data_IF_078607126480
#
_entry.id   IF_078607126480
#
_cell.length_a   1.000
_cell.length_b   1.000
_cell.length_c   1.000
_cell.angle_alpha   90.00
_cell.angle_beta   90.00
_cell.angle_gamma   90.00
#
_symmetry.space_group_name_H-M   'P 1'
#
loop_
_entity.id
_entity.type
_entity.pdbx_description
1 polymer ?
#
# COMPACT_ATOMS: atom_id res chain seq x y z
N UNK A 1 -9.21 -25.38 -9.60
CA UNK A 1 -8.25 -26.07 -8.71
C UNK A 1 -8.30 -25.20 -7.17
N UNK A 2 -8.65 -25.16 -6.13
CA UNK A 2 -9.21 -23.94 -5.19
C UNK A 2 -7.36 -23.01 -4.98
N UNK A 3 -7.59 -21.94 -4.68
CA UNK A 3 -6.56 -21.17 -4.58
C UNK A 3 -5.45 -21.35 -3.14
N UNK A 4 -6.13 -22.39 -2.13
CA UNK A 4 -4.72 -23.10 -1.24
C UNK A 4 -3.43 -23.86 -2.32
N UNK A 5 -4.51 -24.54 -3.00
CA UNK A 5 -3.31 -24.88 -3.82
C UNK A 5 -2.78 -24.51 -4.82
N UNK A 6 -2.77 -23.31 -5.61
CA UNK A 6 -2.25 -22.26 -6.23
C UNK A 6 -1.15 -21.75 -5.07
N UNK A 7 -1.05 -21.45 -4.43
CA UNK A 7 -0.93 -20.70 -3.35
C UNK A 7 0.76 -21.45 -3.18
N UNK A 8 0.24 -22.92 -2.68
CA UNK A 8 1.64 -23.97 -2.81
C UNK A 8 2.33 -24.58 -4.24
N UNK A 9 1.51 -24.27 -5.08
CA UNK A 9 2.18 -24.66 -6.56
C UNK A 9 3.08 -22.82 -6.72
N UNK A 10 2.62 -22.11 -6.67
CA UNK A 10 3.28 -21.27 -7.46
C UNK A 10 3.99 -20.46 -6.33
N UNK A 11 3.98 -20.72 -5.12
CA UNK A 11 4.37 -20.09 -3.80
C UNK A 11 4.04 -18.52 -3.67
N UNK A 12 3.44 -17.93 -3.75
CA UNK A 12 3.16 -16.88 -3.13
C UNK A 12 1.42 -16.99 -2.85
N UNK A 13 1.50 -15.70 -1.39
CA UNK A 13 0.39 -15.95 -0.89
C UNK A 13 -0.65 -15.59 -1.48
N UNK A 14 -2.24 -16.16 -0.86
CA UNK A 14 -3.63 -16.03 -1.04
C UNK A 14 -3.90 -14.86 -1.44
N UNK A 15 -3.32 -13.19 -0.71
CA UNK A 15 -3.25 -11.83 -0.65
C UNK A 15 -2.98 -11.60 -1.92
N UNK A 16 -1.93 -11.97 -2.40
CA UNK A 16 -1.15 -11.58 -3.56
C UNK A 16 -1.74 -12.30 -4.76
N UNK A 17 -2.25 -13.65 -4.66
CA UNK A 17 -3.16 -13.93 -5.62
C UNK A 17 -4.26 -13.06 -6.27
N UNK A 18 -4.83 -13.01 -5.07
CA UNK A 18 -6.20 -11.87 -5.49
C UNK A 18 -5.77 -10.54 -5.30
N UNK A 19 -4.73 -9.87 -5.39
CA UNK A 19 -4.06 -8.87 -6.19
C UNK A 19 -3.92 -8.76 -7.16
N UNK A 20 -3.58 -9.72 -8.01
CA UNK A 20 -3.13 -10.06 -9.19
C UNK A 20 -4.81 -10.18 -10.00
N UNK A 21 -5.54 -10.92 -9.18
CA UNK A 21 -7.24 -10.86 -9.63
C UNK A 21 -7.57 -9.34 -9.86
N UNK A 22 -7.34 -8.84 -8.98
CA UNK A 22 -7.98 -7.36 -8.78
C UNK A 22 -7.39 -6.88 -9.47
N UNK A 23 -6.14 -6.84 -10.27
CA UNK A 23 -4.85 -5.92 -10.99
C UNK A 23 -5.93 -6.73 -12.32
N UNK A 24 -6.73 -7.19 -12.90
CA UNK A 24 -6.89 -7.92 -13.83
C UNK A 24 -5.49 -8.86 -14.75
N UNK A 25 -4.66 -8.95 -14.04
CA UNK A 25 -3.75 -10.18 -14.31
C UNK A 25 -3.78 -11.61 -14.90
N UNK A 26 -5.09 -11.57 -13.51
CA UNK A 26 -5.85 -13.46 -13.81
C UNK A 26 -6.90 -13.14 -13.74
N UNK A 27 -7.81 -13.72 -14.52
CA UNK A 27 -9.48 -13.91 -14.42
C UNK A 27 -10.08 -15.71 -14.28
N UNK A 28 -10.16 -15.70 -13.01
CA UNK A 28 -10.20 -17.27 -12.55
C UNK A 28 -11.64 -17.37 -12.20
N UNK A 29 -12.14 -18.47 -13.06
CA UNK A 29 -13.88 -18.69 -13.07
C UNK A 29 -14.63 -19.08 -11.99
N UNK A 30 -15.76 -19.15 -12.08
CA UNK A 30 -16.47 -19.31 -10.77
C UNK A 30 -17.35 -20.55 -10.79
N UNK A 31 -17.10 -21.42 -9.52
CA UNK A 31 -17.67 -22.46 -9.90
C UNK A 31 -19.67 -22.22 -9.60
N UNK A 32 -20.23 -23.18 -9.60
CA UNK A 32 -21.51 -22.79 -9.18
C UNK A 32 -22.58 -22.41 -7.64
N UNK A 33 -20.83 -23.25 -7.05
CA UNK A 33 -21.31 -22.47 -5.56
C UNK A 33 -20.38 -21.43 -4.81
N UNK A 34 -20.20 -20.41 -6.58
CA UNK A 34 -19.64 -19.22 -6.23
C UNK A 34 -18.58 -19.25 -5.67
N UNK A 35 -17.75 -20.17 -5.67
CA UNK A 35 -15.85 -20.27 -4.82
C UNK A 35 -15.15 -19.80 -6.33
N UNK A 36 -13.95 -19.45 -6.45
CA UNK A 36 -13.20 -18.98 -7.42
C UNK A 36 -12.42 -20.53 -7.72
N UNK A 37 -12.31 -20.67 -8.95
CA UNK A 37 -11.15 -21.85 -9.43
C UNK A 37 -10.97 -21.65 -10.42
N UNK A 38 -9.06 -21.97 -10.23
CA UNK A 38 -8.01 -21.80 -11.26
C UNK A 38 -7.98 -22.50 -11.90
N UNK A 39 -7.40 -22.30 -13.26
CA UNK A 39 -6.94 -23.52 -13.86
C UNK A 39 -5.32 -22.98 -14.60
N UNK A 40 -4.77 -24.10 -15.16
CA UNK A 40 -3.70 -24.20 -15.03
C UNK A 40 -3.12 -23.28 -15.99
N UNK A 41 -3.81 -22.66 -16.75
CA UNK A 41 -3.72 -21.08 -17.81
C UNK A 41 -3.47 -20.36 -16.73
N UNK A 42 -4.27 -19.81 -15.05
CA UNK A 42 -3.74 -18.82 -14.22
C UNK A 42 -2.86 -18.83 -13.59
N UNK A 43 -2.20 -20.45 -13.48
CA UNK A 43 -0.87 -20.78 -12.33
C UNK A 43 -0.26 -20.49 -13.15
N UNK A 44 -0.51 -21.23 -14.96
CA UNK A 44 1.37 -20.54 -15.83
C UNK A 44 1.67 -19.08 -16.17
N UNK A 45 0.11 -17.97 -15.77
CA UNK A 45 0.26 -16.92 -15.85
C UNK A 45 0.60 -16.22 -14.12
N UNK A 46 0.56 -16.49 -13.51
CA UNK A 46 0.38 -16.49 -11.91
C UNK A 46 2.63 -16.35 -11.76
N UNK A 47 2.80 -17.85 -12.04
CA UNK A 47 4.54 -17.94 -12.21
C UNK A 47 5.07 -16.74 -13.56
N UNK A 48 4.66 -16.30 -14.43
CA UNK A 48 5.12 -15.54 -15.34
C UNK A 48 4.94 -13.77 -14.33
N UNK A 49 3.67 -13.46 -13.90
CA UNK A 49 3.85 -12.29 -12.72
C UNK A 49 5.11 -12.24 -11.63
N UNK A 50 5.02 -13.44 -11.02
CA UNK A 50 5.73 -13.97 -9.73
C UNK A 50 7.69 -13.60 -10.52
N UNK A 51 7.52 -14.04 -11.58
CA UNK A 51 8.66 -13.98 -12.64
C UNK A 51 9.32 -12.42 -12.61
N UNK A 52 8.36 -11.92 -13.33
CA UNK A 52 8.74 -10.15 -13.93
C UNK A 52 8.72 -9.71 -12.45
N UNK A 53 7.71 -9.41 -11.76
CA UNK A 53 7.61 -9.15 -10.25
C UNK A 53 9.23 -9.20 -9.20
N UNK A 54 9.73 -10.16 -9.95
CA UNK A 54 11.10 -10.34 -8.67
C UNK A 54 12.25 -9.89 -9.92
N UNK A 55 12.12 -9.50 -11.12
CA UNK A 55 12.55 -8.85 -11.65
C UNK A 55 13.17 -7.15 -11.64
N UNK A 56 11.45 -7.13 -10.88
CA UNK A 56 11.13 -5.38 -10.47
C UNK A 56 10.09 -4.91 -11.50
N UNK A 57 10.01 -5.85 -12.46
CA UNK A 57 9.13 -5.07 -13.62
C UNK A 57 7.83 -4.56 -12.87
N UNK A 58 7.42 -3.48 -12.93
CA UNK A 58 6.08 -2.90 -12.62
C UNK A 58 4.88 -3.79 -12.83
N UNK A 59 3.80 -3.20 -12.24
CA UNK A 59 2.83 -4.29 -12.95
C UNK A 59 1.93 -3.88 -13.74
N UNK A 60 1.60 -2.69 -13.79
CA UNK A 60 1.42 -1.94 -15.06
C UNK A 60 1.76 -2.20 -16.60
N UNK A 61 3.34 -2.33 -16.08
CA UNK A 61 4.20 -3.00 -17.41
C UNK A 61 3.82 -4.64 -17.73
N UNK A 62 3.94 -5.15 -17.17
CA UNK A 62 3.09 -6.78 -16.88
C UNK A 62 1.96 -6.73 -17.04
N UNK A 63 1.05 -5.88 -16.87
CA UNK A 63 -0.50 -5.78 -17.50
C UNK A 63 -0.28 -5.58 -19.21
N UNK A 64 0.37 -4.23 -19.34
CA UNK A 64 0.52 -4.14 -21.04
C UNK A 64 1.18 -5.15 -21.70
N UNK A 65 1.96 -5.96 -21.34
CA UNK A 65 2.53 -6.81 -22.20
C UNK A 65 1.00 -8.05 -22.02
N UNK A 66 0.61 -8.63 -21.09
CA UNK A 66 -0.47 -9.79 -21.11
C UNK A 66 -1.82 -9.36 -21.92
N UNK A 67 -2.01 -7.81 -22.12
CA UNK A 67 -2.84 -6.95 -23.17
C UNK A 67 -2.71 -6.68 -24.73
N UNK A 68 -1.24 -7.27 -24.46
CA UNK A 68 -0.60 -7.17 -26.19
C UNK A 68 -0.32 -6.16 -26.55
N UNK A 69 -0.29 -4.95 -25.44
CA UNK A 69 -0.02 -2.98 -25.81
C UNK A 69 1.28 -3.48 -25.89
N UNK A 70 2.05 -3.95 -25.60
CA UNK A 70 3.79 -4.36 -25.92
C UNK A 70 4.37 -5.36 -25.82
N UNK A 71 5.75 -5.68 -26.82
CA UNK A 71 6.01 -6.84 -26.44
C UNK A 71 6.61 -7.26 -24.97
N UNK A 72 7.15 -8.36 -24.46
CA UNK A 72 8.08 -8.40 -23.64
C UNK A 72 9.52 -8.20 -23.78
N UNK A 73 10.17 -8.54 -25.12
CA UNK A 73 11.13 -7.53 -25.16
C UNK A 73 11.35 -6.32 -24.78
N UNK A 74 10.53 -5.70 -25.40
CA UNK A 74 10.34 -4.02 -25.03
C UNK A 74 10.36 -3.65 -23.87
N UNK A 75 9.17 -4.20 -23.20
CA UNK A 75 8.98 -4.27 -21.68
C UNK A 75 10.43 -4.26 -20.48
N UNK A 76 10.90 -5.41 -21.22
CA UNK A 76 12.55 -5.47 -20.49
C UNK A 76 13.64 -4.90 -20.78
N UNK A 77 13.59 -4.10 -22.07
CA UNK A 77 14.62 -3.32 -22.54
C UNK A 77 14.02 -1.71 -21.74
N UNK A 78 12.99 -1.63 -21.75
CA UNK A 78 12.63 -0.29 -21.02
C UNK A 78 13.09 -0.29 -19.72
N UNK A 79 12.85 -1.12 -18.93
CA UNK A 79 13.09 -1.86 -17.99
C UNK A 79 14.72 -1.92 -17.14
N UNK A 80 14.85 -2.59 -18.35
CA UNK A 80 16.88 -2.23 -18.02
C UNK A 80 17.02 -1.13 -18.10
N UNK A 81 16.85 -0.23 -19.06
CA UNK A 81 17.52 1.37 -19.24
C UNK A 81 16.86 1.68 -17.93
N UNK A 82 15.40 1.60 -17.28
CA UNK A 82 15.58 2.54 -16.24
C UNK A 82 16.66 1.40 -15.08
N UNK A 83 16.65 0.17 -14.60
CA UNK A 83 17.41 -0.06 -13.63
C UNK A 83 19.27 0.86 -13.83
N UNK A 84 19.59 1.31 -15.18
CA UNK A 84 20.97 1.65 -15.25
C UNK A 84 20.61 2.88 -14.92
N UNK A 85 20.28 3.64 -14.81
CA UNK A 85 19.24 5.23 -14.33
C UNK A 85 19.45 5.04 -12.65
N UNK A 86 18.58 4.37 -12.66
CA UNK A 86 18.97 3.92 -10.90
C UNK A 86 19.98 3.64 -10.47
N UNK A 87 20.94 3.01 -11.13
CA UNK A 87 22.60 2.47 -11.14
C UNK A 87 23.11 3.57 -10.83
N UNK A 88 23.31 4.35 -11.99
CA UNK A 88 24.17 5.41 -12.34
C UNK A 88 23.80 7.04 -11.10
N UNK A 89 22.68 6.88 -10.42
CA UNK A 89 21.96 7.26 -8.98
C UNK A 89 22.69 6.87 -8.21
N UNK A 90 22.55 5.72 -7.47
CA UNK A 90 23.27 5.15 -6.51
C UNK A 90 24.51 5.20 -6.11
N UNK A 91 25.72 5.17 -8.11
CA UNK A 91 26.58 5.94 -7.58
C UNK A 91 26.77 6.57 -7.51
N UNK A 92 26.00 8.22 -8.00
CA UNK A 92 26.59 9.50 -7.42
C UNK A 92 26.31 9.92 -5.84
N UNK A 93 25.07 8.97 -5.50
CA UNK A 93 25.32 9.09 -4.20
C UNK A 93 26.14 8.75 -3.28
N UNK A 94 26.80 7.47 -3.52
CA UNK A 94 28.05 6.80 -2.69
C UNK A 94 28.90 7.81 -2.87
N UNK A 95 29.53 8.05 -4.33
CA UNK A 95 30.25 9.41 -4.28
C UNK A 95 30.32 10.60 -3.20
N UNK A 96 29.24 10.85 -3.26
CA UNK A 96 28.69 12.41 -2.60
C UNK A 96 29.27 11.79 -1.00
N UNK A 97 28.60 10.41 -0.53
CA UNK A 97 28.85 10.19 0.83
C UNK A 97 30.87 9.93 0.87
N UNK A 98 31.24 9.32 0.22
CA UNK A 98 32.51 9.01 -0.06
C UNK A 98 33.69 10.54 0.11
N UNK A 99 32.84 11.68 -0.55
CA UNK A 99 33.19 12.65 -0.13
C UNK A 99 33.12 13.10 1.28
N UNK A 100 32.28 13.10 1.68
CA UNK A 100 31.90 13.00 3.18
C UNK A 100 32.67 12.26 4.17
N UNK A 101 32.65 11.22 3.77
CA UNK A 101 33.45 10.35 4.67
C UNK A 101 35.28 10.62 4.78
N UNK A 102 35.74 10.94 3.65
CA UNK A 102 36.96 11.41 3.34
C UNK A 102 37.07 12.62 3.69
N UNK A 103 36.67 13.56 4.04
CA UNK A 103 36.66 15.02 4.89
C UNK A 103 36.63 14.92 6.31
N UNK A 104 36.61 13.49 6.83
CA UNK A 104 36.49 13.25 8.45
C UNK A 104 35.94 14.30 9.44
N UNK A 105 34.89 15.33 8.79
CA UNK A 105 34.15 16.55 9.38
C UNK A 105 33.35 15.85 10.47
N UNK A 106 32.96 16.39 11.28
CA UNK A 106 31.69 16.01 12.72
C UNK A 106 30.69 17.01 11.71
N UNK A 107 29.42 16.66 12.22
CA UNK A 107 28.06 16.89 11.79
C UNK A 107 28.26 18.51 11.76
N UNK A 108 28.67 18.89 13.09
CA UNK A 108 28.55 20.34 13.20
C UNK A 108 29.39 21.59 12.27
N UNK A 109 30.59 20.98 11.64
CA UNK A 109 31.59 21.44 10.70
C UNK A 109 31.30 20.61 8.96
N UNK A 110 30.20 20.26 8.76
CA UNK A 110 29.94 19.76 7.35
C UNK A 110 29.57 20.68 7.08
N UNK A 111 29.63 21.17 5.62
CA UNK A 111 28.99 22.31 4.79
C UNK A 111 28.25 21.58 3.79
N UNK A 112 27.38 21.62 4.29
CA UNK A 112 25.47 21.44 4.34
C UNK A 112 26.08 21.79 3.02
N UNK A 113 25.96 23.15 2.87
CA UNK A 113 25.12 24.48 1.39
C UNK A 113 25.99 23.50 0.41
N UNK A 114 27.03 23.05 0.43
CA UNK A 114 27.79 22.86 -0.76
C UNK A 114 27.38 21.58 -1.46
N UNK A 115 27.28 20.59 -0.29
CA UNK A 115 26.46 18.99 -1.03
C UNK A 115 25.02 18.86 -1.08
N UNK A 116 24.45 19.78 -0.21
CA UNK A 116 23.12 20.06 -1.22
C UNK A 116 23.00 21.02 -2.76
N UNK A 117 23.77 21.94 -2.88
CA UNK A 117 23.86 22.60 -4.02
C UNK A 117 24.39 21.75 -5.23
N UNK A 118 25.43 20.86 -4.52
CA UNK A 118 25.84 19.65 -5.35
C UNK A 118 24.86 18.59 -5.72
N UNK A 119 23.79 17.74 -4.81
CA UNK A 119 22.86 17.46 -4.65
C UNK A 119 21.83 17.78 -6.04
N UNK A 120 21.33 18.93 -5.69
CA UNK A 120 19.98 19.85 -6.73
C UNK A 120 21.03 20.15 -7.73
N UNK A 121 22.20 20.17 -8.39
CA UNK A 121 22.60 20.43 -9.63
C UNK A 121 22.61 19.13 -10.15
N UNK A 122 23.01 17.75 -9.64
CA UNK A 122 22.88 16.07 -10.28
C UNK A 122 21.48 16.01 -10.62
N UNK A 123 20.44 16.63 -10.08
CA UNK A 123 18.95 16.61 -9.75
C UNK A 123 18.52 17.39 -11.20
N UNK A 124 18.64 17.93 -11.38
CA UNK A 124 18.60 18.84 -12.59
C UNK A 124 19.55 18.30 -13.53
N UNK A 125 20.01 17.20 -13.41
CA UNK A 125 20.97 16.50 -14.67
C UNK A 125 20.07 15.21 -14.74
N UNK A 126 18.88 15.09 -14.05
CA UNK A 126 17.63 13.97 -14.13
C UNK A 126 18.09 13.20 -13.29
N UNK A 127 18.92 12.68 -11.85
CA UNK A 127 18.98 12.04 -11.00
C UNK A 127 18.23 12.25 -10.05
N UNK A 128 17.61 11.01 -9.46
CA UNK A 128 16.22 10.83 -8.57
C UNK A 128 17.17 10.79 -7.10
N UNK A 129 17.26 11.44 -6.60
CA UNK A 129 17.63 11.88 -5.14
C UNK A 129 16.60 11.34 -4.39
N UNK A 130 16.47 11.01 -3.13
CA UNK A 130 15.31 10.59 -2.33
C UNK A 130 14.73 12.22 -1.96
N UNK A 131 13.39 12.58 -2.40
CA UNK A 131 12.89 13.51 -1.87
C UNK A 131 12.34 13.56 -0.35
N UNK A 132 12.91 14.14 0.30
CA UNK A 132 12.72 14.78 1.43
C UNK A 132 11.42 15.89 1.29
N UNK A 133 11.24 16.47 0.76
CA UNK A 133 9.92 17.25 0.72
C UNK A 133 8.96 16.29 0.17
N UNK A 134 8.91 15.27 -0.33
CA UNK A 134 7.68 14.26 -0.16
C UNK A 134 6.87 14.07 1.38
N UNK A 135 5.83 14.43 1.50
CA UNK A 135 5.13 13.99 2.57
C UNK A 135 4.81 12.40 2.73
N UNK A 136 5.39 11.87 4.00
CA UNK A 136 4.86 10.69 4.43
C UNK A 136 3.82 9.98 3.90
N UNK A 137 3.52 9.74 2.79
CA UNK A 137 1.86 9.21 2.91
C UNK A 137 1.44 8.29 3.49
N UNK A 138 2.31 7.78 3.91
CA UNK A 138 1.50 6.52 5.39
C UNK A 138 1.55 7.76 6.43
N UNK A 139 2.12 8.44 6.76
CA UNK A 139 0.98 9.27 8.04
C UNK A 139 -0.14 9.97 7.10
N UNK A 140 0.10 10.35 5.91
CA UNK A 140 -1.59 11.07 6.04
C UNK A 140 -2.83 10.00 5.31
N UNK A 141 -1.99 8.66 4.84
CA UNK A 141 -3.17 7.63 5.01
C UNK A 141 -3.40 7.64 6.70
N UNK A 142 -2.47 7.53 7.75
CA UNK A 142 -2.51 7.00 8.65
C UNK A 142 -3.96 8.01 9.43
N UNK A 143 -3.74 9.07 9.14
CA UNK A 143 -4.45 10.34 9.54
C UNK A 143 -5.71 10.35 9.22
N UNK A 144 -6.07 10.18 8.07
CA UNK A 144 -7.21 10.43 6.98
C UNK A 144 -7.87 9.13 7.79
N UNK A 145 -7.48 7.50 7.81
CA UNK A 145 -8.35 6.89 8.68
C UNK A 145 -8.54 7.36 10.10
N UNK A 146 -7.73 7.58 10.93
CA UNK A 146 -7.60 8.14 12.27
C UNK A 146 -8.96 9.26 12.42
N UNK A 147 -8.95 9.83 11.86
CA UNK A 147 -9.84 11.26 11.43
C UNK A 147 -11.78 10.78 10.77
N UNK A 148 -11.35 9.72 10.07
CA UNK A 148 -12.89 9.32 9.92
C UNK A 148 -13.45 8.31 10.77
N UNK A 149 -12.51 7.34 11.61
CA UNK A 149 -12.85 6.65 12.69
C UNK A 149 -13.41 7.70 14.13
N UNK A 150 -12.96 8.68 14.12
CA UNK A 150 -13.43 9.54 15.27
C UNK A 150 -14.57 10.31 14.71
N UNK A 151 -14.93 10.65 13.32
CA UNK A 151 -15.86 11.27 13.04
C UNK A 151 -16.93 10.46 12.96
N UNK A 152 -17.04 8.86 12.58
CA UNK A 152 -18.10 8.11 13.04
C UNK A 152 -18.36 7.95 14.04
N UNK A 153 -17.41 7.87 14.95
CA UNK A 153 -17.93 7.56 16.67
C UNK A 153 -18.83 8.80 17.08
N UNK A 154 -18.04 10.15 16.51
CA UNK A 154 -18.76 11.62 16.91
C UNK A 154 -20.23 11.53 16.44
N UNK A 155 -20.10 10.79 15.26
CA UNK A 155 -21.69 10.79 14.57
C UNK A 155 -22.57 9.92 15.31
N UNK A 156 -21.95 8.46 15.62
CA UNK A 156 -22.81 7.94 16.74
C UNK A 156 -23.21 8.05 18.64
N UNK A 157 -22.65 9.29 18.79
CA UNK A 157 -22.49 9.59 20.00
C UNK A 157 -23.96 10.79 19.99
N UNK A 158 -24.27 11.68 19.41
CA UNK A 158 -25.19 12.69 18.84
C UNK A 158 -26.32 11.97 19.21
N UNK A 159 -27.46 10.81 18.68
CA UNK A 159 -28.42 10.55 19.02
C UNK A 159 -28.53 9.82 20.28
N UNK A 160 -27.73 9.31 20.44
CA UNK A 160 -27.21 8.50 22.44
C UNK A 160 -27.48 10.00 23.32
N UNK A 161 -26.70 11.25 22.93
CA UNK A 161 -26.97 12.17 23.76
C UNK A 161 -28.06 12.76 23.69
N UNK A 162 -28.84 12.71 22.56
CA UNK A 162 -30.37 13.42 22.37
C UNK A 162 -31.13 12.14 22.65
N UNK A 163 -31.16 11.05 23.33
CA UNK A 163 -32.36 9.90 23.98
C UNK A 163 -31.66 10.13 25.51
N UNK A 164 -30.81 10.59 25.91
CA UNK A 164 -30.71 10.48 27.15
C UNK A 164 -31.33 12.04 27.27
N UNK A 165 -31.03 13.39 26.68
CA UNK A 165 -31.72 14.57 27.10
C UNK A 165 -33.24 14.31 26.95
N UNK A 166 -33.53 13.71 26.20
CA UNK A 166 -35.47 13.11 25.96
C UNK A 166 -35.70 12.44 26.90
N UNK A 167 -35.20 11.67 27.53
CA UNK A 167 -35.39 11.30 29.11
C UNK A 167 -35.99 11.59 30.13
N UNK A 168 -35.23 12.96 29.88
CA UNK A 168 -35.26 14.21 31.30
C UNK A 168 -36.67 15.13 30.94
N UNK A 169 -37.52 15.02 29.89
CA UNK A 169 -38.33 15.62 29.02
C UNK A 169 -39.94 14.99 29.24
N UNK A 170 -39.63 13.51 28.91
CA UNK A 170 -40.84 12.56 28.50
C UNK A 170 -40.31 11.59 28.78
N UNK A 171 -41.08 10.27 29.92
CA UNK A 171 -41.20 8.98 29.88
C UNK A 171 -40.74 7.87 29.06
N UNK A 172 -39.98 8.14 28.23
CA UNK A 172 -39.20 7.30 27.42
C UNK A 172 -39.49 5.62 27.51
N UNK A 173 -40.03 4.85 27.24
CA UNK A 173 -39.99 3.23 26.91
C UNK A 173 -38.82 2.77 27.47
N UNK A 174 -37.69 2.10 28.58
CA UNK A 174 -37.03 1.47 28.57
C UNK A 174 -36.02 0.86 27.37
N UNK A 175 -37.09 0.25 26.50
CA UNK A 175 -36.37 -0.22 25.40
C UNK A 175 -35.54 0.35 24.28
N UNK A 176 -36.50 1.38 24.16
CA UNK A 176 -35.60 2.43 23.09
C UNK A 176 -34.34 2.95 23.71
N UNK A 177 -34.57 3.28 24.96
CA UNK A 177 -33.18 3.51 25.85
C UNK A 177 -31.80 2.70 25.22
N UNK A 178 -32.30 1.62 25.80
CA UNK A 178 -31.82 0.22 25.46
C UNK A 178 -31.21 0.33 24.43
N UNK A 179 -31.87 0.42 23.22
CA UNK A 179 -31.80 0.08 21.92
C UNK A 179 -30.64 1.30 21.54
N UNK A 180 -31.41 2.15 21.73
CA UNK A 180 -29.99 3.51 20.96
C UNK A 180 -28.87 3.99 22.33
N UNK A 181 -28.27 2.86 23.40
CA UNK A 181 -27.96 3.31 23.95
C UNK A 181 -26.13 1.66 23.98
N UNK A 182 -27.27 0.98 23.63
CA UNK A 182 -26.27 -0.12 23.24
C UNK A 182 -26.25 -0.47 22.12
N UNK A 183 -26.21 -0.47 20.86
CA UNK A 183 -26.43 -0.51 19.69
C UNK A 183 -25.17 0.10 19.40
N UNK A 184 -25.31 1.46 19.39
CA UNK A 184 -24.04 2.32 19.46
C UNK A 184 -22.84 2.13 19.82
N UNK A 185 -22.40 1.20 21.20
CA UNK A 185 -21.75 1.75 22.17
C UNK A 185 -20.93 0.27 21.67
N UNK A 186 -21.53 -1.14 21.03
CA UNK A 186 -21.32 -2.07 20.18
C UNK A 186 -20.50 -1.94 18.38
N UNK A 187 -21.06 -0.95 18.30
CA UNK A 187 -20.59 0.14 17.17
C UNK A 187 -19.73 0.78 17.19
N UNK A 188 -19.28 1.32 17.98
CA UNK A 188 -17.87 2.24 18.07
C UNK A 188 -17.36 1.17 18.65
N UNK A 189 -17.21 0.17 19.31
CA UNK A 189 -16.36 -1.04 19.80
C UNK A 189 -16.05 -1.68 18.48
N UNK A 190 -17.09 -2.13 17.31
CA UNK A 190 -16.72 -2.47 16.16
C UNK A 190 -15.44 -1.77 14.93
N UNK A 191 -16.17 -0.41 15.03
CA UNK A 191 -15.27 0.51 14.82
C UNK A 191 -13.59 0.47 14.94
N UNK A 192 -13.75 0.58 16.19
CA UNK A 192 -12.56 0.56 17.02
C UNK A 192 -11.65 -0.67 16.10
N UNK A 193 -11.99 -1.65 16.87
CA UNK A 193 -11.24 -2.71 16.59
C UNK A 193 -10.68 -2.83 14.98
N UNK A 194 -11.71 -2.53 14.03
CA UNK A 194 -11.46 -2.33 12.39
C UNK A 194 -10.17 -1.41 12.41
N UNK A 195 -10.35 -0.34 12.94
CA UNK A 195 -9.60 1.10 12.92
C UNK A 195 -8.30 0.49 13.49
N UNK A 196 -8.14 0.12 14.40
CA UNK A 196 -6.74 -1.05 14.90
C UNK A 196 -6.11 -1.69 13.98
N UNK A 197 -6.95 -2.87 13.68
CA UNK A 197 -6.52 -3.53 11.89
C UNK A 197 -6.16 -2.50 10.92
N UNK A 198 -6.92 -1.71 10.48
CA UNK A 198 -6.48 -1.21 9.23
C UNK A 198 -4.64 -0.19 9.40
N UNK A 199 -4.79 0.55 10.92
CA UNK A 199 -3.61 0.84 10.85
C UNK A 199 -2.17 0.10 11.55
N UNK A 200 -2.72 -1.09 11.75
CA UNK A 200 -1.70 -2.17 11.41
C UNK A 200 -1.15 -2.67 10.37
N UNK A 201 -2.38 -2.82 9.11
CA UNK A 201 -1.65 -3.23 8.14
C UNK A 201 -1.20 -1.72 7.04
N UNK A 202 -1.62 -0.26 7.79
CA UNK A 202 -0.55 0.54 6.83
C UNK A 202 0.69 0.61 7.75
N UNK A 203 0.99 0.41 8.91
CA UNK A 203 2.31 -0.09 9.61
C UNK A 203 3.18 -1.07 9.36
N UNK A 204 2.48 -2.46 9.20
CA UNK A 204 3.24 -3.38 8.46
C UNK A 204 3.48 -3.32 6.91
N UNK A 205 3.32 -2.31 6.31
CA UNK A 205 3.98 -1.77 4.57
C UNK A 205 3.58 -3.38 4.38
N UNK A 206 2.17 -3.77 4.59
CA UNK A 206 1.73 -5.16 3.56
C UNK A 206 1.21 -4.73 2.13
N UNK A 207 0.56 -3.30 2.23
CA UNK A 207 0.03 -2.69 1.12
C UNK A 207 1.44 -2.18 0.04
N UNK A 208 2.58 -2.04 0.60
CA UNK A 208 3.66 -1.77 -0.08
C UNK A 208 4.58 -3.11 -0.29
N UNK A 209 4.48 -4.30 0.26
CA UNK A 209 4.61 -5.22 0.55
C UNK A 209 4.19 -6.22 -0.80
N UNK A 210 3.10 -6.17 -0.82
CA UNK A 210 2.16 -6.67 -2.37
C UNK A 210 2.24 -6.10 -3.23
N UNK A 211 2.61 -4.97 -3.43
CA UNK A 211 3.18 -3.74 -4.61
C UNK A 211 4.98 -4.64 -4.91
N UNK A 212 5.35 -4.82 -4.76
CA UNK A 212 6.99 -5.19 -4.66
C UNK A 212 7.26 -7.07 -4.98
N UNK A 213 6.45 -7.57 -4.54
CA UNK A 213 6.37 -9.11 -5.15
C UNK A 213 5.10 -9.04 -6.18
#
# INVERSE_FOLDING_TARGET
MKIKFVEELVGITRKNIRFYEEQGLINPQRAENGYREYEEADVHRLMQVKLLRKLGVPIEEIRRVFDGKTSLCDCLEHHQDELERQKEGLTKMQTVSDQIIASRVSLENLATESYLDQIEQMEKEGMDFMDVGKKDIRKEKRLGAIIAGILMILLMLVPAAAIIWATKVEQVPIFVILVFTVVPIVLAICILVALVGRIKEIEGGEEDEASKY
#
